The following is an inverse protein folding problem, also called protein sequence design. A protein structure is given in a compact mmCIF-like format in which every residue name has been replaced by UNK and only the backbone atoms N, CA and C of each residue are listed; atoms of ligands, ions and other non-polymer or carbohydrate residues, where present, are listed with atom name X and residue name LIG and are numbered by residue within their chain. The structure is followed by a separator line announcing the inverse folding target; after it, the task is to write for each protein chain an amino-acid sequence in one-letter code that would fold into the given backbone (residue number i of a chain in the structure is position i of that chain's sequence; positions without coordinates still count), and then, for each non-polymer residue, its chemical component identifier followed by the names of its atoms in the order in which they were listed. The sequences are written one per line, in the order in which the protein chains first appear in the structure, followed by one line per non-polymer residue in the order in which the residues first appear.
data_IF_560242687104
#
_entry.id   IF_560242687104
#
_cell.length_a   1.000
_cell.length_b   1.000
_cell.length_c   1.000
_cell.angle_alpha   90.00
_cell.angle_beta   90.00
_cell.angle_gamma   90.00
#
_symmetry.space_group_name_H-M   'P 1'
#
loop_
_entity.id
_entity.type
_entity.pdbx_description
1 polymer ?
#
# COMPACT_ATOMS: atom_id res chain seq x y z
N UNK A 1 -0.23 -32.33 2.96
CA UNK A 1 0.70 -31.35 3.94
C UNK A 1 0.73 -29.90 3.85
N UNK A 2 0.06 -28.93 4.89
CA UNK A 2 0.03 -27.75 4.46
C UNK A 2 1.44 -26.83 4.61
N UNK A 3 1.77 -26.03 3.86
CA UNK A 3 2.85 -24.86 4.70
C UNK A 3 2.45 -23.66 4.29
N UNK A 4 1.89 -23.18 5.76
CA UNK A 4 1.48 -21.88 5.79
C UNK A 4 2.08 -20.85 5.41
N UNK A 5 1.23 -20.45 4.19
CA UNK A 5 1.47 -18.74 4.03
C UNK A 5 1.67 -17.71 5.21
N UNK A 6 2.37 -16.60 5.29
CA UNK A 6 2.40 -15.68 6.23
C UNK A 6 1.59 -14.17 5.32
N UNK A 7 1.10 -13.84 5.96
CA UNK A 7 0.49 -12.17 5.17
C UNK A 7 0.33 -10.95 5.95
N UNK A 8 0.40 -9.91 5.40
CA UNK A 8 0.46 -8.67 6.21
C UNK A 8 -0.10 -7.68 5.15
N UNK A 9 -0.77 -6.34 5.69
CA UNK A 9 -1.33 -5.76 4.80
C UNK A 9 -0.41 -4.20 5.67
N UNK A 10 0.27 -3.33 4.62
CA UNK A 10 0.87 -2.04 5.11
C UNK A 10 -0.31 -0.98 4.53
N UNK A 11 -0.51 0.22 5.34
CA UNK A 11 -1.11 1.00 5.04
C UNK A 11 -0.43 2.12 4.70
N UNK A 12 -0.59 2.98 3.10
CA UNK A 12 -0.10 4.07 2.95
C UNK A 12 -1.03 5.43 2.94
N UNK A 13 -0.81 6.15 3.36
CA UNK A 13 -1.70 7.39 3.28
C UNK A 13 -1.06 8.32 2.72
N UNK A 14 -1.78 9.51 2.14
CA UNK A 14 -1.57 10.79 1.44
C UNK A 14 -2.21 11.61 1.99
N UNK A 15 -1.26 12.55 2.51
CA UNK A 15 -1.99 13.85 3.52
C UNK A 15 -1.96 15.13 2.41
N UNK A 16 -2.94 16.04 2.01
CA UNK A 16 -2.83 17.15 1.25
C UNK A 16 -2.91 17.94 1.91
N UNK A 17 -1.69 19.19 1.76
CA UNK A 17 -1.51 20.72 2.29
C UNK A 17 -1.56 21.58 1.37
N UNK A 18 -1.81 22.80 1.67
CA UNK A 18 -1.70 23.76 0.62
C UNK A 18 -0.40 24.04 1.03
N UNK A 19 0.83 24.98 0.22
CA UNK A 19 1.90 25.20 0.42
C UNK A 19 2.32 26.84 -0.21
N UNK A 20 2.33 28.01 0.83
CA UNK A 20 2.41 28.99 0.74
C UNK A 20 1.24 30.08 0.85
N UNK A 21 1.25 30.95 0.80
CA UNK A 21 0.06 32.16 1.28
C UNK A 21 -0.39 32.26 2.49
N UNK A 22 -1.62 32.35 2.41
CA UNK A 22 -2.40 32.82 3.76
C UNK A 22 -2.93 31.65 4.45
N UNK A 23 -3.02 30.37 3.70
CA UNK A 23 -3.81 29.10 3.75
C UNK A 23 -2.42 28.15 3.93
N UNK A 24 -1.73 28.35 3.83
CA UNK A 24 0.20 27.48 4.12
C UNK A 24 -0.48 26.78 4.86
N UNK A 25 -0.49 25.59 4.97
CA UNK A 25 -0.39 24.40 6.15
C UNK A 25 -1.66 24.09 6.39
N UNK A 26 -2.82 23.86 5.41
CA UNK A 26 -4.15 24.03 5.83
C UNK A 26 -4.21 22.47 4.66
N UNK A 27 -5.17 21.76 5.31
CA UNK A 27 -5.90 20.64 4.63
C UNK A 27 -6.18 20.97 3.35
N UNK A 28 -6.09 20.47 2.54
CA UNK A 28 -6.44 20.91 1.26
C UNK A 28 -7.56 19.71 0.80
N UNK A 29 -7.19 18.60 0.94
CA UNK A 29 -8.88 17.75 0.68
C UNK A 29 -8.17 16.54 1.85
N UNK A 30 -9.23 15.64 1.72
CA UNK A 30 -9.45 14.25 2.84
C UNK A 30 -8.51 13.91 2.32
N UNK A 31 -7.91 12.64 3.40
CA UNK A 31 -6.87 12.17 3.03
C UNK A 31 -7.23 10.61 2.17
N UNK A 32 -6.15 10.07 1.35
CA UNK A 32 -6.31 8.98 0.33
C UNK A 32 -5.64 7.84 0.98
N UNK A 33 -6.19 6.82 0.96
CA UNK A 33 -5.16 5.56 1.71
C UNK A 33 -5.49 4.31 0.74
N UNK A 34 -4.80 3.61 0.70
CA UNK A 34 -4.69 2.27 0.07
C UNK A 34 -3.77 1.15 1.42
N UNK A 35 -4.11 -0.17 1.09
CA UNK A 35 -3.25 -0.88 1.66
C UNK A 35 -2.70 -1.72 0.58
N UNK A 36 -1.87 -2.50 0.97
CA UNK A 36 -1.04 -3.08 0.15
C UNK A 36 0.04 -4.54 0.36
N UNK A 37 -0.84 -5.65 0.00
CA UNK A 37 -0.52 -6.62 0.72
C UNK A 37 0.96 -7.41 0.13
N UNK A 38 1.29 -8.21 1.34
CA UNK A 38 2.79 -9.14 1.36
C UNK A 38 1.93 -10.63 1.86
N UNK A 39 3.20 -11.11 0.66
CA UNK A 39 3.19 -12.23 1.72
C UNK A 39 4.11 -13.15 1.95
N UNK A 40 4.37 -13.78 2.36
CA UNK A 40 6.19 -15.02 2.68
C UNK A 40 5.43 -16.23 2.55
N UNK A 41 5.97 -16.82 1.55
CA UNK A 41 6.13 -18.32 1.59
C UNK A 41 6.97 -18.94 2.39
N UNK A 42 6.10 -19.80 3.05
CA UNK A 42 7.05 -21.30 3.41
C UNK A 42 7.67 -21.95 2.60
N UNK A 43 8.90 -22.99 3.08
CA UNK A 43 9.29 -24.21 2.17
C UNK A 43 9.92 -24.93 3.59
N UNK A 44 8.91 -26.17 3.31
CA UNK A 44 9.20 -27.45 4.40
C UNK A 44 11.31 -28.01 3.73
N UNK A 45 11.59 -27.88 4.74
CA UNK A 45 12.69 -28.57 4.38
C UNK A 45 13.06 -30.35 4.91
N UNK A 46 12.94 -30.99 3.92
CA UNK A 46 12.61 -32.33 4.38
C UNK A 46 13.62 -33.25 5.11
N UNK A 47 15.11 -32.82 5.39
CA UNK A 47 15.95 -33.27 5.79
C UNK A 47 15.97 -32.94 7.38
N UNK A 48 14.96 -32.21 8.08
CA UNK A 48 15.06 -32.03 9.21
C UNK A 48 13.57 -31.36 9.88
N UNK A 49 12.84 -31.63 9.09
CA UNK A 49 11.40 -31.03 9.33
C UNK A 49 11.05 -29.81 9.79
N UNK A 50 12.09 -28.75 9.23
CA UNK A 50 11.60 -27.48 9.45
C UNK A 50 10.74 -26.37 8.63
N UNK A 51 10.38 -25.64 8.76
CA UNK A 51 9.67 -24.79 7.81
C UNK A 51 10.53 -23.62 7.66
N UNK A 52 10.96 -22.56 6.66
CA UNK A 52 11.49 -22.06 6.84
C UNK A 52 10.90 -20.83 5.72
N UNK A 53 11.32 -19.20 5.83
CA UNK A 53 10.88 -18.65 5.36
C UNK A 53 11.30 -17.60 4.54
N UNK A 54 11.27 -17.26 3.02
CA UNK A 54 11.14 -16.74 2.19
C UNK A 54 11.74 -15.19 2.67
N UNK A 55 11.82 -14.12 1.66
CA UNK A 55 11.62 -13.06 2.02
C UNK A 55 10.03 -12.00 1.91
N UNK A 56 9.64 -11.08 2.28
CA UNK A 56 7.90 -11.11 1.83
C UNK A 56 8.24 -10.43 0.71
N UNK A 57 7.13 -10.56 -0.21
CA UNK A 57 6.70 -10.21 -1.57
C UNK A 57 5.49 -9.92 -1.42
N UNK A 58 5.20 -8.97 -2.68
CA UNK A 58 3.89 -8.58 -3.14
C UNK A 58 2.93 -9.45 -3.32
N UNK A 59 2.08 -9.57 -2.95
CA UNK A 59 1.01 -10.45 -2.79
C UNK A 59 -0.41 -10.25 -4.04
N UNK A 60 -0.32 -10.72 -4.78
CA UNK A 60 -1.76 -10.58 -5.87
C UNK A 60 -2.70 -11.16 -5.58
N UNK A 61 -2.49 -11.82 -4.50
CA UNK A 61 -3.89 -12.71 -4.53
C UNK A 61 -4.72 -12.48 -3.15
N UNK A 62 -4.38 -11.48 -2.38
CA UNK A 62 -5.38 -10.71 -1.70
C UNK A 62 -5.89 -9.35 -2.21
N UNK A 63 -6.58 -8.86 -1.35
CA UNK A 63 -6.82 -7.34 -1.74
C UNK A 63 -7.74 -7.32 -2.51
N UNK A 64 -8.24 -6.04 -3.30
CA UNK A 64 -9.74 -6.09 -4.51
C UNK A 64 -9.24 -6.48 -6.03
N UNK A 65 -10.54 -7.13 -6.22
CA UNK A 65 -10.27 -8.06 -7.21
C UNK A 65 -9.57 -7.36 -8.56
N UNK A 66 -10.52 -5.99 -8.37
CA UNK A 66 -9.95 -5.09 -9.84
C UNK A 66 -8.92 -4.63 -9.65
N UNK A 67 -8.07 -4.88 -8.57
CA UNK A 67 -6.55 -4.50 -8.29
C UNK A 67 -5.92 -4.88 -7.52
N UNK A 68 -5.44 -6.35 -7.74
CA UNK A 68 -4.91 -7.49 -6.79
C UNK A 68 -3.77 -6.78 -6.02
N UNK A 69 -3.20 -7.29 -4.91
CA UNK A 69 -2.68 -6.86 -4.30
C UNK A 69 -2.81 -5.36 -3.40
N UNK A 70 -3.72 -4.93 -3.82
CA UNK A 70 -4.02 -3.82 -3.14
C UNK A 70 -5.43 -3.51 -2.88
N UNK A 71 -5.66 -2.45 -1.70
CA UNK A 71 -7.27 -2.84 -1.32
C UNK A 71 -7.10 -1.13 -0.86
N UNK A 72 -8.38 -0.49 -1.81
CA UNK A 72 -8.62 0.91 -2.01
C UNK A 72 -9.36 1.32 -0.62
N UNK A 73 -8.87 2.07 0.00
CA UNK A 73 -9.81 2.36 1.24
C UNK A 73 -10.34 3.73 0.83
N UNK A 74 -9.64 4.77 0.34
CA UNK A 74 -10.17 6.19 0.04
C UNK A 74 -9.39 7.16 -1.20
N UNK A 75 -9.67 8.06 -1.44
CA UNK A 75 -9.03 8.79 -2.81
C UNK A 75 -8.97 8.18 -3.89
N UNK A 76 -8.18 8.86 -4.62
CA UNK A 76 -8.28 8.36 -6.59
C UNK A 76 -6.62 7.09 -6.65
N UNK A 77 -6.63 6.34 -7.16
CA UNK A 77 -5.21 5.82 -7.32
C UNK A 77 -4.87 5.11 -8.49
N UNK A 78 -3.77 5.38 -9.24
CA UNK A 78 -3.37 4.33 -9.95
C UNK A 78 -2.30 3.68 -9.73
N UNK A 79 -3.02 2.43 -9.87
CA UNK A 79 -2.69 0.77 -9.41
C UNK A 79 -2.01 0.04 -10.16
N UNK A 80 -0.54 -0.69 -9.77
CA UNK A 80 0.16 -1.29 -10.81
C UNK A 80 -0.86 -2.93 -10.65
N UNK A 81 -1.04 -3.08 -12.02
CA UNK A 81 -1.61 -4.90 -12.44
C UNK A 81 -0.17 -5.68 -12.15
N UNK A 82 1.30 -5.25 -12.36
CA UNK A 82 2.15 -5.98 -12.59
C UNK A 82 3.58 -5.99 -11.65
N UNK A 83 4.46 -6.98 -11.42
CA UNK A 83 5.29 -6.38 -10.63
C UNK A 83 6.28 -5.20 -11.44
N UNK A 84 7.01 -4.41 -10.81
CA UNK A 84 7.94 -3.10 -11.33
C UNK A 84 6.99 -1.92 -11.77
N UNK A 85 6.17 -2.19 -12.06
CA UNK A 85 5.02 -1.26 -11.61
C UNK A 85 5.54 0.09 -10.93
N UNK A 86 5.15 1.43 -10.89
CA UNK A 86 4.52 2.21 -10.27
C UNK A 86 3.34 2.45 -9.80
N UNK A 87 3.10 2.87 -8.47
CA UNK A 87 1.60 3.48 -7.91
C UNK A 87 2.22 4.85 -7.84
N UNK A 88 0.76 5.24 -8.20
CA UNK A 88 0.37 6.75 -8.00
C UNK A 88 -0.67 7.07 -7.10
N UNK A 89 -0.79 8.32 -6.47
CA UNK A 89 -2.05 8.61 -5.82
C UNK A 89 -2.52 9.74 -6.83
N UNK A 90 -3.50 9.83 -7.22
CA UNK A 90 -4.03 11.02 -8.41
C UNK A 90 -4.39 11.87 -6.94
N UNK A 91 -4.17 13.22 -7.10
CA UNK A 91 -3.88 14.23 -6.70
C UNK A 91 -5.10 15.50 -7.46
N UNK A 92 -5.92 15.84 -6.28
CA UNK A 92 -7.15 16.40 -6.50
C UNK A 92 -7.26 17.91 -7.68
N UNK A 93 -7.38 18.47 -8.43
CA UNK A 93 -7.30 19.89 -8.79
C UNK A 93 -7.05 20.92 -8.20
N UNK A 94 -5.66 21.54 -8.15
CA UNK A 94 -5.76 22.38 -6.23
C UNK A 94 -6.13 23.74 -7.08
N UNK A 95 -6.68 23.92 -8.32
CA UNK A 95 -6.90 25.32 -9.17
C UNK A 95 -5.37 26.32 -9.24
N UNK A 96 -5.98 26.98 -8.14
CA UNK A 96 -4.41 28.18 -8.33
C UNK A 96 -3.12 27.97 -7.04
N UNK A 97 -3.64 26.97 -6.28
CA UNK A 97 -3.04 26.76 -5.05
C UNK A 97 -2.11 25.41 -5.42
N UNK A 98 -0.56 26.17 -4.96
CA UNK A 98 0.37 24.55 -4.62
C UNK A 98 -0.06 23.88 -3.70
N UNK A 99 0.08 22.58 -3.85
CA UNK A 99 0.11 21.68 -2.76
C UNK A 99 1.08 20.52 -2.58
N UNK A 100 1.54 20.42 -1.64
CA UNK A 100 2.48 19.35 -1.13
C UNK A 100 1.25 18.22 -0.62
N UNK A 101 1.88 16.97 -1.29
CA UNK A 101 1.42 15.69 -1.01
C UNK A 101 2.62 14.89 0.04
N UNK A 102 2.01 14.67 0.88
CA UNK A 102 3.20 13.71 2.14
C UNK A 102 2.18 12.48 2.03
N UNK A 103 3.23 11.06 1.69
CA UNK A 103 3.25 9.95 1.89
C UNK A 103 3.97 9.51 2.91
N UNK A 104 3.27 8.16 3.70
CA UNK A 104 3.53 7.88 4.61
C UNK A 104 2.83 6.03 4.63
N UNK A 105 3.78 5.32 4.45
CA UNK A 105 3.77 3.81 4.97
C UNK A 105 4.23 3.39 6.16
N UNK A 106 2.88 2.74 6.69
CA UNK A 106 2.72 2.12 7.94
C UNK A 106 2.58 0.14 7.73
N UNK A 107 3.31 -0.30 8.45
CA UNK A 107 2.82 -1.59 8.58
C UNK A 107 1.81 -1.77 9.30
N UNK A 108 0.43 -2.93 9.16
CA UNK A 108 -0.26 -3.12 10.13
C UNK A 108 0.30 -4.70 9.78
N UNK A 109 -0.07 -5.63 11.40
CA UNK A 109 0.12 -7.21 11.57
C UNK A 109 -1.12 -7.10 11.45
N UNK A 110 -1.45 -8.40 10.00
CA UNK A 110 -2.62 -9.38 10.29
C UNK A 110 -2.15 -10.38 11.10
N UNK A 111 -3.04 -10.86 12.14
CA UNK A 111 -3.08 -12.25 12.85
C UNK A 111 -3.32 -13.18 12.14
#
# INVERSE_FOLDING_TARGET
MYIPVKQQARTVTAKYVIAGGDKNGQQFAPDSQIQVFYAQTGSLNVANNTITYGNWQWDQTAGDSTTPGFKVISGSWSLPKEAGQTWQVNVPDPGKDYVVVNIRMVKIVLI
#
